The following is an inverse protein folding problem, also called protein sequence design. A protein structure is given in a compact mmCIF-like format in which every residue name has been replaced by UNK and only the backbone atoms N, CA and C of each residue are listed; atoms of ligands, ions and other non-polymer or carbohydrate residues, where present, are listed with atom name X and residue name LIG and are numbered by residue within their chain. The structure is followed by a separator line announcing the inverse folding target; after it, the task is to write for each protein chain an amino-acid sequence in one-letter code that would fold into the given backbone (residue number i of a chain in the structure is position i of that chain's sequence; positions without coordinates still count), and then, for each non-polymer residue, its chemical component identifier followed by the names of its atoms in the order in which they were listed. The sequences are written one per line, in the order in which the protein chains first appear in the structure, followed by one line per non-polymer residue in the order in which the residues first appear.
data_IF_229376500166
#
_entry.id   IF_229376500166
#
_cell.length_a   1.000
_cell.length_b   1.000
_cell.length_c   1.000
_cell.angle_alpha   90.00
_cell.angle_beta   90.00
_cell.angle_gamma   90.00
#
_symmetry.space_group_name_H-M   'P 1'
#
loop_
_entity.id
_entity.type
_entity.pdbx_description
1 polymer ?
#
# COMPACT_ATOMS: atom_id res chain seq x y z
N UNK A 1 -13.71 -12.93 9.74
CA UNK A 1 -13.72 -14.39 10.36
C UNK A 1 -12.89 -13.61 11.34
N UNK A 2 -13.36 -14.26 12.63
CA UNK A 2 -13.14 -13.97 13.62
C UNK A 2 -11.52 -14.53 14.12
N UNK A 3 -10.94 -15.53 13.47
CA UNK A 3 -9.58 -16.52 13.91
C UNK A 3 -8.89 -15.87 12.77
N UNK A 4 -8.87 -15.11 12.62
CA UNK A 4 -8.12 -14.97 11.40
C UNK A 4 -7.17 -13.50 12.20
N UNK A 5 -7.63 -12.59 13.34
CA UNK A 5 -7.15 -11.73 13.86
C UNK A 5 -6.51 -10.13 13.05
N UNK A 6 -5.41 -10.07 13.16
CA UNK A 6 -4.70 -9.08 12.02
C UNK A 6 -4.46 -9.09 10.71
N UNK A 7 -4.68 -10.39 10.24
CA UNK A 7 -4.39 -11.45 9.17
C UNK A 7 -5.46 -11.05 8.62
N UNK A 8 -5.20 -9.91 7.64
CA UNK A 8 -6.15 -10.16 5.99
C UNK A 8 -5.88 -10.71 4.88
N UNK A 9 -7.03 -11.27 4.57
CA UNK A 9 -7.17 -11.92 3.11
C UNK A 9 -7.51 -11.06 1.87
N UNK A 10 -7.46 -11.46 1.04
CA UNK A 10 -7.67 -10.84 -0.04
C UNK A 10 -7.49 -11.80 -0.93
N UNK A 11 -8.54 -11.97 -1.96
CA UNK A 11 -9.02 -12.70 -3.21
C UNK A 11 -8.88 -11.67 -4.32
N UNK A 12 -8.15 -11.60 -5.34
CA UNK A 12 -8.12 -10.83 -6.58
C UNK A 12 -8.28 -11.40 -7.69
N UNK A 13 -9.26 -11.03 -8.69
CA UNK A 13 -8.92 -11.92 -10.26
C UNK A 13 -9.12 -10.41 -11.05
N UNK A 14 -8.46 -11.16 -12.06
CA UNK A 14 -8.03 -9.93 -13.21
C UNK A 14 -8.18 -10.43 -14.09
N UNK A 15 -9.05 -9.63 -15.14
CA UNK A 15 -9.42 -10.35 -16.68
C UNK A 15 -9.08 -9.11 -17.74
N UNK A 16 -8.12 -9.24 -18.70
CA UNK A 16 -7.66 -8.85 -19.58
C UNK A 16 -7.44 -9.69 -20.89
N UNK A 17 -6.83 -8.58 -21.57
CA UNK A 17 -6.24 -9.35 -23.66
C UNK A 17 -5.26 -9.43 -23.57
N UNK A 18 -4.45 -10.00 -24.35
CA UNK A 18 -3.46 -10.12 -24.61
C UNK A 18 -2.92 -9.18 -26.43
N UNK A 19 -1.88 -9.55 -26.79
CA UNK A 19 -1.79 -9.38 -28.08
C UNK A 19 -2.60 -10.36 -29.40
N UNK A 20 -3.17 -9.46 -29.83
CA UNK A 20 -4.03 -10.42 -30.75
C UNK A 20 -5.72 -10.58 -30.18
N UNK A 21 -5.95 -9.84 -28.85
CA UNK A 21 -7.33 -9.78 -28.58
C UNK A 21 -7.31 -11.29 -27.94
N UNK A 22 -6.14 -11.71 -27.78
CA UNK A 22 -6.43 -13.08 -26.57
C UNK A 22 -6.77 -12.66 -24.98
N UNK A 23 -7.74 -13.49 -24.94
CA UNK A 23 -7.98 -13.65 -23.56
C UNK A 23 -7.30 -14.09 -22.46
N UNK A 24 -6.80 -13.60 -21.32
CA UNK A 24 -6.34 -13.69 -20.06
C UNK A 24 -7.20 -13.85 -18.90
N UNK A 25 -6.73 -14.29 -18.05
CA UNK A 25 -7.43 -14.38 -16.56
C UNK A 25 -5.81 -14.61 -15.48
N UNK A 26 -5.95 -14.02 -14.44
CA UNK A 26 -5.34 -13.63 -13.07
C UNK A 26 -6.22 -14.12 -12.12
N UNK A 27 -6.05 -15.10 -11.35
CA UNK A 27 -6.29 -15.36 -9.66
C UNK A 27 -5.57 -15.02 -8.87
N UNK A 28 -5.41 -14.42 -7.58
CA UNK A 28 -4.44 -14.53 -6.57
C UNK A 28 -4.98 -14.32 -5.17
N UNK A 29 -4.18 -14.68 -4.27
CA UNK A 29 -5.17 -14.78 -3.12
C UNK A 29 -3.36 -14.16 -2.11
N UNK A 30 -4.03 -13.17 -1.57
CA UNK A 30 -2.74 -12.48 -0.66
C UNK A 30 -3.77 -12.86 1.07
N UNK A 31 -2.12 -12.96 1.53
CA UNK A 31 -2.67 -13.19 3.13
C UNK A 31 -1.13 -12.57 3.79
N UNK A 32 -1.79 -11.10 4.60
CA UNK A 32 -1.05 -10.13 5.01
C UNK A 32 -1.34 -10.08 6.92
N UNK A 33 -0.25 -9.65 7.13
CA UNK A 33 -1.01 -8.98 8.84
C UNK A 33 -0.86 -7.43 8.58
N UNK A 34 -1.95 -7.19 8.88
CA UNK A 34 -2.42 -5.81 8.54
C UNK A 34 -1.71 -4.59 9.01
N UNK A 35 -1.65 -4.87 10.36
CA UNK A 35 -1.16 -3.50 11.52
C UNK A 35 0.11 -3.59 11.47
N UNK A 36 1.23 -4.37 10.86
CA UNK A 36 3.04 -4.45 10.91
C UNK A 36 2.64 -3.56 9.29
N UNK A 37 2.34 -3.89 8.45
CA UNK A 37 1.90 -3.97 7.22
C UNK A 37 2.19 -1.92 6.94
N UNK A 38 1.45 -1.61 8.00
CA UNK A 38 1.63 -0.55 7.78
C UNK A 38 2.20 0.69 8.92
N UNK A 39 2.76 -0.18 9.94
CA UNK A 39 3.33 0.41 10.84
C UNK A 39 4.75 1.10 10.67
N UNK A 40 5.37 0.59 9.64
CA UNK A 40 6.47 0.83 8.63
C UNK A 40 6.54 1.84 7.91
N UNK A 41 5.58 2.04 7.35
CA UNK A 41 4.96 3.05 6.52
C UNK A 41 5.39 4.53 7.28
N UNK A 42 4.24 4.46 8.13
CA UNK A 42 4.02 5.24 9.34
C UNK A 42 5.32 5.85 9.93
N UNK A 43 6.46 4.68 10.26
CA UNK A 43 7.46 5.46 11.09
C UNK A 43 7.91 6.58 10.04
N UNK A 44 8.30 5.96 8.90
CA UNK A 44 9.34 7.15 8.01
C UNK A 44 8.26 8.34 7.54
N UNK A 45 6.99 7.82 7.80
CA UNK A 45 6.13 9.22 7.00
C UNK A 45 6.72 10.42 7.82
N UNK A 46 6.52 9.86 9.49
CA UNK A 46 6.54 10.98 10.84
C UNK A 46 7.66 11.51 10.38
N UNK A 47 8.92 10.83 9.97
CA UNK A 47 10.34 11.27 10.23
C UNK A 47 10.67 12.11 8.75
N UNK A 48 9.68 12.14 7.78
CA UNK A 48 9.48 12.94 6.88
C UNK A 48 8.98 13.97 7.19
N UNK A 49 8.08 13.79 7.65
CA UNK A 49 7.08 15.41 8.50
C UNK A 49 7.97 16.09 9.04
N UNK A 50 8.94 15.21 10.20
CA UNK A 50 10.19 16.30 11.38
C UNK A 50 11.20 16.82 10.22
N UNK A 51 11.46 16.17 9.09
CA UNK A 51 12.61 16.89 8.82
C UNK A 51 11.81 18.09 7.91
N UNK A 52 11.09 17.97 7.35
CA UNK A 52 10.27 19.39 6.82
C UNK A 52 9.86 20.71 7.69
N UNK A 53 9.53 20.07 9.14
CA UNK A 53 9.32 20.81 10.07
C UNK A 53 10.95 21.73 10.55
N UNK A 54 12.07 20.76 10.37
CA UNK A 54 13.32 21.25 10.66
C UNK A 54 13.69 21.94 9.92
N UNK A 55 13.22 21.79 8.34
CA UNK A 55 13.40 23.07 7.65
C UNK A 55 12.87 24.06 6.86
N UNK A 56 11.73 24.08 8.34
CA UNK A 56 10.97 25.23 7.71
C UNK A 56 9.66 24.92 6.09
N UNK A 57 9.52 23.62 6.02
CA UNK A 57 8.58 23.54 4.65
C UNK A 57 6.70 22.81 5.48
N UNK A 58 6.24 23.92 5.27
CA UNK A 58 4.52 23.31 5.32
C UNK A 58 4.23 23.20 4.69
N UNK A 59 2.98 22.70 4.72
CA UNK A 59 2.04 22.37 3.45
C UNK A 59 2.46 20.80 3.70
N UNK A 60 1.47 20.39 1.92
CA UNK A 60 1.60 19.14 1.43
C UNK A 60 3.16 18.70 1.11
N UNK A 61 3.19 17.67 1.90
CA UNK A 61 4.98 16.67 1.10
C UNK A 61 4.25 15.85 -0.38
N UNK A 62 4.29 16.45 -1.43
CA UNK A 62 3.61 15.60 -2.45
C UNK A 62 4.60 14.57 -2.86
N UNK A 63 5.75 14.48 -2.70
CA UNK A 63 6.75 13.39 -3.02
C UNK A 63 6.35 12.24 -2.00
N UNK A 64 6.49 12.52 -0.66
CA UNK A 64 6.23 11.65 0.76
C UNK A 64 5.16 11.17 0.45
N UNK A 65 3.94 11.83 0.25
CA UNK A 65 3.12 11.49 0.40
C UNK A 65 2.18 10.46 -0.44
N UNK A 66 2.77 10.93 -2.33
CA UNK A 66 2.59 9.96 -3.64
C UNK A 66 3.26 9.00 -3.38
N UNK A 67 4.24 8.28 -2.20
CA UNK A 67 4.73 6.65 -1.96
C UNK A 67 4.50 6.54 -0.63
N UNK A 68 3.77 7.07 0.58
CA UNK A 68 3.64 6.80 1.59
C UNK A 68 2.20 6.64 1.56
N UNK A 69 1.41 6.86 0.65
CA UNK A 69 0.03 7.19 1.31
C UNK A 69 -1.33 6.68 0.15
#
# INVERSE_FOLDING_TARGET
MPWQKDNKVAFIRMEGKLFGDVPMNLEMRLSVEDSPNSAGVAIDAIRCAKLALDRGQGGVLEAPSAYFC
#
